data_IF_889775208491
#
_entry.id   IF_889775208491
#
_cell.length_a   1.000
_cell.length_b   1.000
_cell.length_c   1.000
_cell.angle_alpha   90.00
_cell.angle_beta   90.00
_cell.angle_gamma   90.00
#
_symmetry.space_group_name_H-M   'P 1'
#
loop_
_entity.id
_entity.type
_entity.pdbx_description
1 polymer ?
#
# COMPACT_ATOMS: atom_id res chain seq x y z
N UNK A 1 24.02 16.34 7.59
CA UNK A 1 22.94 16.65 8.39
C UNK A 1 22.40 17.59 7.21
N UNK A 2 21.93 17.06 6.05
CA UNK A 2 21.16 17.90 5.05
C UNK A 2 19.70 17.29 3.94
N UNK A 3 19.81 16.05 4.55
CA UNK A 3 19.09 14.79 3.75
C UNK A 3 18.04 14.52 4.28
N UNK A 4 18.14 14.83 5.63
CA UNK A 4 16.49 14.12 6.64
C UNK A 4 15.28 15.08 6.47
N UNK A 5 15.52 16.34 5.95
CA UNK A 5 14.48 17.22 6.12
C UNK A 5 13.88 17.24 4.84
N UNK A 6 13.67 16.48 3.83
CA UNK A 6 12.63 16.39 2.70
C UNK A 6 12.12 15.21 2.51
N UNK A 7 11.40 14.39 3.24
CA UNK A 7 11.21 13.67 3.52
C UNK A 7 9.59 13.49 4.02
N UNK A 8 9.15 14.94 3.82
CA UNK A 8 7.80 15.69 4.48
C UNK A 8 7.10 15.71 2.71
N UNK A 9 6.29 14.51 2.40
CA UNK A 9 5.08 15.05 1.44
C UNK A 9 5.02 14.72 -0.12
N UNK A 10 4.93 13.71 -0.29
CA UNK A 10 5.40 13.13 -1.37
C UNK A 10 4.03 12.52 -2.40
N UNK A 11 3.20 11.86 -1.63
CA UNK A 11 1.54 12.09 -2.22
C UNK A 11 0.75 13.43 -2.97
N UNK A 12 0.66 14.02 -2.03
CA UNK A 12 0.19 14.85 -2.80
C UNK A 12 0.99 15.94 -4.21
N UNK A 13 2.50 15.85 -4.09
CA UNK A 13 3.19 16.08 -5.19
C UNK A 13 3.13 15.34 -6.95
N UNK A 14 2.93 14.20 -6.40
CA UNK A 14 2.52 13.13 -7.23
C UNK A 14 1.37 13.18 -8.42
N UNK A 15 -0.02 13.72 -7.22
CA UNK A 15 -1.14 13.57 -7.59
C UNK A 15 -1.78 15.03 -8.83
N UNK A 16 -1.15 15.85 -8.29
CA UNK A 16 -1.07 17.22 -8.68
C UNK A 16 0.02 16.99 -10.49
N UNK A 17 0.99 16.47 -10.35
CA UNK A 17 1.72 16.32 -11.46
C UNK A 17 1.21 15.33 -12.20
N UNK A 18 0.49 14.56 -11.88
CA UNK A 18 -0.46 13.66 -12.75
C UNK A 18 -1.87 14.03 -13.28
N UNK A 19 -2.88 15.08 -12.50
CA UNK A 19 -3.75 15.44 -12.82
C UNK A 19 -3.66 16.69 -13.98
N UNK A 20 -2.20 17.12 -13.62
CA UNK A 20 -1.66 18.48 -14.97
C UNK A 20 -1.90 17.87 -16.42
N UNK A 21 -1.06 16.63 -16.28
CA UNK A 21 -1.04 16.13 -17.67
C UNK A 21 -2.04 15.13 -18.51
N UNK A 22 -2.87 14.94 -17.51
CA UNK A 22 -4.65 14.42 -18.21
C UNK A 22 -5.33 15.52 -18.44
N UNK A 23 -5.17 17.07 -18.27
CA UNK A 23 -6.23 17.87 -18.35
C UNK A 23 -5.79 18.29 -20.04
N UNK A 24 -4.52 18.27 -20.92
CA UNK A 24 -4.07 18.80 -21.68
C UNK A 24 -4.26 18.07 -23.21
N UNK A 25 -4.41 17.20 -23.73
CA UNK A 25 -4.15 16.55 -24.94
C UNK A 25 -5.99 16.01 -25.52
N UNK A 26 -7.19 16.16 -25.13
CA UNK A 26 -8.20 15.84 -24.97
C UNK A 26 -9.02 16.27 -26.16
N UNK A 27 -8.56 17.43 -27.18
CA UNK A 27 -9.37 17.86 -28.16
C UNK A 27 -8.78 17.94 -29.88
N UNK A 28 -8.87 16.79 -30.36
CA UNK A 28 -9.14 16.42 -32.15
C UNK A 28 -10.78 15.78 -32.31
N UNK A 29 -11.55 16.36 -33.13
CA UNK A 29 -12.57 15.53 -33.36
C UNK A 29 -11.94 14.69 -34.66
N UNK A 30 -12.63 13.49 -35.29
CA UNK A 30 -12.59 13.11 -36.25
C UNK A 30 -13.80 13.46 -36.88
N UNK A 31 -14.07 13.62 -38.16
CA UNK A 31 -15.22 14.51 -38.95
C UNK A 31 -15.86 13.51 -39.79
N UNK A 32 -16.94 13.07 -39.54
CA UNK A 32 -18.03 11.89 -39.66
C UNK A 32 -19.31 12.77 -39.36
N UNK A 33 -19.96 13.10 -41.18
CA UNK A 33 -21.72 13.29 -41.09
C UNK A 33 -22.35 12.30 -41.29
N UNK A 34 -22.32 11.62 -41.00
CA UNK A 34 -23.54 10.04 -41.19
C UNK A 34 -23.59 9.25 -40.37
N UNK A 35 -24.54 9.49 -38.95
CA UNK A 35 -24.65 9.01 -37.99
C UNK A 35 -25.85 7.66 -38.32
N UNK A 36 -25.75 6.59 -38.26
CA UNK A 36 -26.29 5.18 -38.29
C UNK A 36 -26.32 4.52 -36.71
N UNK A 37 -27.25 4.28 -36.69
CA UNK A 37 -27.53 3.71 -35.21
C UNK A 37 -26.54 2.09 -35.07
N UNK A 38 -25.69 2.11 -35.65
CA UNK A 38 -24.94 0.92 -35.83
C UNK A 38 -23.20 1.33 -36.16
N UNK A 39 -23.27 2.65 -36.48
CA UNK A 39 -21.98 3.22 -36.47
C UNK A 39 -21.23 3.85 -35.51
N UNK A 40 -20.73 2.99 -34.92
CA UNK A 40 -19.70 3.12 -33.43
C UNK A 40 -18.59 4.28 -33.81
N UNK A 41 -18.46 4.90 -34.82
CA UNK A 41 -17.43 5.83 -34.88
C UNK A 41 -18.28 7.32 -35.28
N UNK A 42 -19.30 7.39 -35.83
CA UNK A 42 -20.32 8.22 -35.81
C UNK A 42 -21.17 8.32 -34.56
N UNK A 43 -21.57 7.29 -33.41
CA UNK A 43 -21.98 7.32 -32.32
C UNK A 43 -20.99 7.94 -31.37
N UNK A 44 -20.13 7.72 -31.25
CA UNK A 44 -18.88 8.06 -30.66
C UNK A 44 -18.38 9.56 -30.97
N UNK A 45 -18.42 10.17 -32.43
CA UNK A 45 -18.27 11.56 -32.86
C UNK A 45 -19.50 12.61 -31.97
N UNK A 46 -20.80 11.69 -31.84
CA UNK A 46 -22.08 12.68 -31.31
C UNK A 46 -21.73 12.60 -29.43
N UNK A 47 -21.43 11.80 -29.11
CA UNK A 47 -20.96 11.35 -27.64
C UNK A 47 -19.60 12.31 -27.21
N UNK A 48 -18.65 12.49 -28.05
CA UNK A 48 -17.94 13.91 -27.60
C UNK A 48 -18.11 15.00 -27.74
N UNK A 49 -19.13 15.28 -29.01
CA UNK A 49 -19.93 16.41 -29.26
C UNK A 49 -20.89 16.75 -27.97
N UNK A 50 -21.38 16.13 -27.37
CA UNK A 50 -22.27 16.01 -26.05
C UNK A 50 -21.76 16.21 -25.17
N UNK A 51 -20.33 15.39 -24.86
CA UNK A 51 -19.16 15.89 -23.71
C UNK A 51 -18.88 17.44 -24.00
N UNK A 52 -18.55 17.80 -25.09
CA UNK A 52 -18.40 19.67 -25.51
C UNK A 52 -19.60 20.54 -25.43
N UNK A 53 -20.84 20.16 -24.83
CA UNK A 53 -21.86 20.90 -24.84
C UNK A 53 -22.45 20.69 -23.54
N UNK A 54 -21.48 20.19 -22.54
CA UNK A 54 -21.93 19.95 -20.85
C UNK A 54 -23.20 18.84 -20.69
N UNK A 55 -23.61 18.38 -21.50
CA UNK A 55 -24.57 16.95 -22.21
C UNK A 55 -24.22 15.63 -21.68
N UNK A 56 -23.29 15.46 -20.16
CA UNK A 56 -22.60 13.95 -19.79
C UNK A 56 -24.17 13.30 -19.88
N UNK A 57 -24.93 12.64 -19.59
CA UNK A 57 -26.18 12.26 -19.53
C UNK A 57 -26.43 11.24 -21.23
N UNK A 58 -26.58 12.55 -21.88
CA UNK A 58 -26.52 12.55 -23.75
C UNK A 58 -25.47 11.83 -24.00
N UNK A 59 -24.06 12.67 -23.71
CA UNK A 59 -22.86 11.62 -23.95
C UNK A 59 -22.19 10.42 -23.61
N UNK A 60 -22.99 9.96 -22.21
CA UNK A 60 -23.08 8.17 -21.69
C UNK A 60 -24.19 7.53 -22.54
N UNK A 61 -24.80 7.96 -23.02
CA UNK A 61 -26.32 7.33 -24.24
C UNK A 61 -25.71 6.64 -25.01
N UNK A 62 -24.65 8.10 -25.81
CA UNK A 62 -24.20 7.63 -27.04
C UNK A 62 -23.25 6.71 -27.12
N UNK A 63 -21.91 6.77 -26.23
CA UNK A 63 -20.93 5.84 -25.79
C UNK A 63 -21.15 4.49 -25.77
N UNK A 64 -22.31 4.50 -24.63
CA UNK A 64 -23.08 2.85 -24.51
C UNK A 64 -23.89 2.25 -25.87
N UNK A 65 -24.12 3.52 -27.04
CA UNK A 65 -24.56 2.63 -27.97
C UNK A 65 -23.69 2.54 -28.78
N UNK A 66 -22.35 3.03 -29.19
CA UNK A 66 -21.42 2.65 -29.98
C UNK A 66 -20.63 1.77 -29.65
N UNK A 67 -20.40 1.39 -28.16
CA UNK A 67 -19.43 0.01 -27.58
C UNK A 67 -20.70 -1.00 -27.72
N UNK A 68 -22.30 -0.57 -28.01
CA UNK A 68 -23.24 -1.81 -28.64
C UNK A 68 -23.05 -2.19 -30.13
N UNK A 69 -23.05 -1.33 -30.67
CA UNK A 69 -22.37 -1.56 -32.10
C UNK A 69 -21.02 -1.58 -32.53
N UNK A 70 -19.98 -1.67 -31.88
CA UNK A 70 -18.63 -2.13 -32.21
C UNK A 70 -18.30 -2.16 -30.94
N UNK A 71 -17.90 -3.11 -29.89
CA UNK A 71 -17.54 -3.61 -28.43
C UNK A 71 -15.78 -3.64 -28.70
N UNK A 72 -15.10 -3.47 -30.08
CA UNK A 72 -14.00 -3.21 -29.89
C UNK A 72 -13.10 -1.87 -30.21
N UNK A 73 -14.25 -0.68 -30.34
CA UNK A 73 -14.41 0.39 -30.70
C UNK A 73 -13.48 1.38 -29.48
N UNK A 74 -12.06 1.24 -29.09
CA UNK A 74 -11.40 1.37 -27.92
C UNK A 74 -11.94 3.08 -27.71
N UNK A 75 -12.05 3.81 -29.02
CA UNK A 75 -12.71 5.45 -28.04
C UNK A 75 -14.07 5.60 -27.77
N UNK A 76 -14.43 4.42 -28.13
CA UNK A 76 -16.23 4.67 -27.55
C UNK A 76 -16.05 4.21 -25.54
N UNK A 77 -15.10 3.60 -25.06
CA UNK A 77 -14.94 2.97 -23.39
C UNK A 77 -14.29 4.50 -23.24
N UNK A 78 -13.07 4.82 -23.57
CA UNK A 78 -12.40 6.11 -23.19
C UNK A 78 -13.75 7.51 -22.81
N UNK A 79 -14.37 7.38 -24.20
CA UNK A 79 -15.24 8.51 -24.38
C UNK A 79 -16.50 8.24 -23.05
N UNK A 80 -16.86 6.83 -22.66
CA UNK A 80 -17.80 6.74 -22.01
C UNK A 80 -17.71 6.62 -20.39
N UNK A 81 -15.90 6.47 -20.13
CA UNK A 81 -15.17 6.86 -18.78
C UNK A 81 -15.21 8.33 -18.51
N UNK A 82 -14.96 9.13 -19.63
CA UNK A 82 -15.09 10.33 -19.16
C UNK A 82 -16.47 11.42 -19.06
N UNK A 83 -17.45 11.03 -19.44
CA UNK A 83 -19.15 11.31 -19.83
C UNK A 83 -19.57 10.68 -18.43
N UNK A 84 -19.27 9.44 -17.80
CA UNK A 84 -19.47 9.02 -16.34
C UNK A 84 -18.65 9.82 -15.46
N UNK A 85 -17.97 10.07 -15.33
CA UNK A 85 -17.20 10.98 -14.50
C UNK A 85 -17.29 12.48 -14.20
N UNK A 86 -17.33 12.71 -15.48
CA UNK A 86 -18.19 14.63 -15.65
C UNK A 86 -19.69 14.54 -14.97
N UNK A 87 -20.44 13.50 -15.51
CA UNK A 87 -21.52 13.57 -15.22
C UNK A 87 -22.16 13.20 -13.61
N UNK A 88 -21.02 12.53 -13.05
CA UNK A 88 -21.28 12.84 -11.19
C UNK A 88 -20.79 13.43 -10.85
N UNK A 89 -19.90 14.01 -11.45
CA UNK A 89 -18.53 15.36 -10.55
C UNK A 89 -19.26 16.74 -11.07
N UNK A 90 -19.70 16.53 -11.85
CA UNK A 90 -19.82 18.08 -12.31
C UNK A 90 -21.31 18.98 -12.27
N UNK A 91 -21.64 18.45 -10.89
CA UNK A 91 -23.03 18.75 -10.36
C UNK A 91 -22.92 19.61 -9.54
N UNK A 92 -21.83 20.24 -8.71
CA UNK A 92 -21.14 20.95 -8.08
C UNK A 92 -20.15 22.00 -8.14
N UNK A 93 -19.74 23.34 -7.67
CA UNK A 93 -18.53 23.69 -7.90
C UNK A 93 -17.36 23.12 -6.92
N UNK A 94 -17.73 22.26 -5.88
CA UNK A 94 -16.97 21.74 -5.30
C UNK A 94 -17.04 20.23 -5.56
N UNK A 95 -17.16 19.92 -6.60
CA UNK A 95 -16.74 17.90 -6.86
C UNK A 95 -16.12 18.17 -8.24
N UNK A 96 -15.89 19.25 -8.94
CA UNK A 96 -15.46 18.70 -10.32
C UNK A 96 -13.97 17.94 -9.97
N UNK A 97 -13.22 17.47 -11.13
CA UNK A 97 -11.93 16.33 -10.95
C UNK A 97 -10.80 17.86 -10.46
N UNK A 98 -10.63 18.75 -10.50
CA UNK A 98 -10.20 20.11 -10.18
C UNK A 98 -10.29 20.18 -8.82
N UNK A 99 -11.01 20.28 -8.51
CA UNK A 99 -11.55 20.98 -7.15
C UNK A 99 -11.04 19.92 -6.22
N UNK A 100 -10.49 18.36 -6.62
CA UNK A 100 -9.83 17.55 -5.73
C UNK A 100 -8.88 18.06 -5.67
N UNK A 101 -7.88 18.54 -6.65
CA UNK A 101 -6.39 19.05 -6.27
C UNK A 101 -6.29 19.80 -5.01
N UNK A 102 -6.90 20.71 -4.68
CA UNK A 102 -7.83 21.79 -3.55
C UNK A 102 -7.50 20.95 -2.12
N UNK A 103 -8.34 19.54 -2.21
CA UNK A 103 -7.71 18.88 -0.90
C UNK A 103 -6.22 18.28 -1.00
N UNK A 104 -6.21 17.73 -2.01
CA UNK A 104 -4.92 17.29 -2.07
C UNK A 104 -3.44 18.18 -1.72
N UNK A 105 -3.90 19.52 -2.19
CA UNK A 105 -2.52 20.80 -1.75
C UNK A 105 -3.12 20.68 -0.34
N UNK A 106 -4.33 21.32 0.23
CA UNK A 106 -4.39 21.03 1.64
C UNK A 106 -4.00 20.65 2.53
N UNK A 107 -3.45 19.11 2.25
CA UNK A 107 -2.61 18.17 2.94
C UNK A 107 -1.16 18.55 3.07
N UNK A 108 -0.68 19.30 2.12
CA UNK A 108 0.75 19.57 2.58
C UNK A 108 1.45 20.48 3.90
N UNK A 109 0.27 20.19 5.09
CA UNK A 109 0.60 21.09 6.40
C UNK A 109 0.08 19.80 7.14
N UNK A 110 0.34 18.65 7.41
CA UNK A 110 0.07 17.57 7.42
C UNK A 110 -1.20 16.94 8.17
N UNK A 111 -1.90 17.00 6.95
CA UNK A 111 -3.13 16.24 7.11
C UNK A 111 -3.05 15.35 6.44
N UNK A 112 -4.11 14.12 6.84
CA UNK A 112 -4.62 13.07 5.82
C UNK A 112 -5.31 14.11 4.64
N UNK A 113 -5.02 13.32 3.25
CA UNK A 113 -5.67 13.79 1.93
C UNK A 113 -7.29 13.22 2.19
N UNK A 114 -7.87 14.58 1.95
CA UNK A 114 -9.33 14.65 1.78
C UNK A 114 -10.15 14.74 3.49
N UNK A 115 -9.54 15.26 4.08
CA UNK A 115 -9.84 15.09 5.64
C UNK A 115 -10.64 16.29 5.85
N UNK A 116 -10.70 17.58 4.98
CA UNK A 116 -11.52 18.57 4.59
C UNK A 116 -12.77 18.68 4.00
N UNK A 117 -12.91 17.28 3.67
CA UNK A 117 -13.92 16.84 2.81
C UNK A 117 -15.20 16.38 3.07
N UNK A 118 -16.17 17.17 3.17
CA UNK A 118 -17.87 16.69 3.75
C UNK A 118 -18.01 15.32 3.25
N UNK A 119 -18.42 14.23 3.92
CA UNK A 119 -19.30 13.44 3.85
C UNK A 119 -19.88 13.11 2.05
N UNK A 120 -20.77 13.98 2.40
CA UNK A 120 -21.55 13.91 0.82
C UNK A 120 -20.36 14.17 -0.80
N UNK A 121 -19.61 14.50 -0.15
CA UNK A 121 -18.25 15.14 -1.58
C UNK A 121 -17.86 13.60 -1.97
N UNK A 122 -17.74 13.12 -0.31
CA UNK A 122 -16.46 11.77 -0.11
C UNK A 122 -17.26 10.66 -1.01
N UNK A 123 -18.55 10.71 -0.39
CA UNK A 123 -19.60 9.48 -1.01
C UNK A 123 -20.13 9.61 -2.44
N UNK A 124 -19.87 11.33 -2.98
CA UNK A 124 -20.13 11.32 -4.75
C UNK A 124 -18.85 10.72 -5.66
N UNK A 125 -17.82 11.05 -4.57
CA UNK A 125 -16.45 11.16 -5.44
C UNK A 125 -16.48 9.70 -5.49
N UNK A 126 -16.72 9.00 -4.33
CA UNK A 126 -16.43 7.19 -4.46
C UNK A 126 -17.26 7.14 -5.35
N UNK A 127 -18.54 6.85 -5.51
CA UNK A 127 -19.66 6.46 -6.07
C UNK A 127 -19.04 6.70 -7.74
N UNK A 128 -18.67 8.22 -7.98
CA UNK A 128 -17.82 8.08 -9.37
C UNK A 128 -16.83 7.36 -9.75
N UNK A 129 -16.09 7.08 -8.86
CA UNK A 129 -14.65 6.79 -9.08
C UNK A 129 -14.86 5.20 -9.26
N UNK A 130 -15.71 4.51 -8.56
CA UNK A 130 -16.46 3.41 -8.56
C UNK A 130 -16.89 2.89 -10.19
N UNK A 131 -17.86 4.10 -10.60
CA UNK A 131 -18.40 4.20 -11.55
C UNK A 131 -17.76 4.07 -12.74
N UNK A 132 -16.11 4.50 -12.93
CA UNK A 132 -15.33 4.70 -14.09
C UNK A 132 -14.74 3.47 -13.92
N UNK A 133 -14.38 3.13 -12.83
CA UNK A 133 -13.42 1.65 -12.50
C UNK A 133 -14.23 0.80 -12.94
N UNK A 134 -15.45 0.30 -13.36
CA UNK A 134 -16.17 -0.57 -13.83
C UNK A 134 -16.24 -0.66 -14.98
N UNK A 135 -16.11 0.50 -15.48
CA UNK A 135 -16.44 0.10 -16.98
C UNK A 135 -14.33 0.32 -17.55
N UNK A 136 -13.79 1.04 -16.84
CA UNK A 136 -12.12 0.68 -17.26
C UNK A 136 -11.64 -0.94 -16.97
N UNK A 137 -12.17 -1.61 -15.99
CA UNK A 137 -11.77 -2.81 -15.63
C UNK A 137 -12.39 -3.78 -17.32
N UNK A 138 -13.61 -3.64 -17.27
CA UNK A 138 -14.06 -4.31 -18.69
C UNK A 138 -13.27 -4.06 -19.82
N UNK A 139 -12.79 -2.23 -20.02
CA UNK A 139 -12.16 -2.14 -21.30
C UNK A 139 -10.63 -2.79 -21.15
N UNK A 140 -10.13 -2.78 -20.13
CA UNK A 140 -8.61 -3.46 -19.75
C UNK A 140 -8.33 -4.80 -19.82
N UNK A 141 -9.78 -5.38 -19.46
CA UNK A 141 -9.63 -6.96 -20.20
C UNK A 141 -10.09 -7.24 -21.38
N UNK A 142 -10.39 -6.20 -22.23
CA UNK A 142 -11.18 -6.64 -23.65
C UNK A 142 -9.71 -6.54 -24.17
N UNK A 143 -8.80 -5.26 -24.06
CA UNK A 143 -7.29 -4.44 -24.37
C UNK A 143 -6.66 -5.66 -24.44
N UNK A 144 -6.55 -5.70 -22.74
CA UNK A 144 -5.17 -6.98 -23.04
C UNK A 144 -5.48 -8.15 -23.67
N UNK A 145 -6.69 -8.63 -24.00
CA UNK A 145 -7.38 -10.17 -24.66
C UNK A 145 -7.57 -9.61 -26.15
N UNK A 146 -6.41 -8.33 -26.59
CA UNK A 146 -6.87 -7.96 -27.81
C UNK A 146 -8.60 -7.78 -28.82
N UNK A 147 -9.15 -7.31 -27.95
CA UNK A 147 -10.54 -7.18 -28.33
C UNK A 147 -10.67 -6.05 -28.82
N UNK A 148 -9.86 -5.07 -28.84
CA UNK A 148 -10.01 -3.62 -29.41
C UNK A 148 -9.31 -3.40 -30.70
N UNK A 149 -9.49 -2.06 -30.87
CA UNK A 149 -9.01 -1.40 -32.41
C UNK A 149 -7.42 -1.07 -31.91
N UNK A 150 -6.98 -0.98 -30.98
CA UNK A 150 -5.82 -0.52 -30.00
C UNK A 150 -5.42 0.88 -30.58
N UNK A 151 -6.44 1.80 -30.91
CA UNK A 151 -6.15 3.06 -30.48
C UNK A 151 -5.71 3.74 -29.85
N UNK A 152 -6.82 3.54 -28.51
CA UNK A 152 -6.79 3.66 -27.20
C UNK A 152 -6.23 2.64 -26.97
N UNK A 153 -5.16 2.05 -25.80
CA UNK A 153 -4.87 0.99 -25.29
C UNK A 153 -4.75 1.67 -23.90
N UNK A 154 -4.47 0.29 -23.21
CA UNK A 154 -4.54 0.20 -21.23
C UNK A 154 -3.48 0.90 -21.20
N UNK A 155 -2.40 1.36 -21.68
CA UNK A 155 -0.73 1.79 -21.84
C UNK A 155 -1.09 3.27 -21.58
N UNK A 156 -2.82 3.72 -22.33
CA UNK A 156 -2.62 4.98 -22.80
C UNK A 156 -3.54 5.58 -21.96
N UNK A 157 -3.92 4.80 -21.00
CA UNK A 157 -5.32 5.65 -19.38
C UNK A 157 -4.65 5.35 -18.28
N UNK A 158 -3.52 4.53 -18.63
CA UNK A 158 -2.77 3.62 -17.13
C UNK A 158 -3.04 4.50 -16.14
N UNK A 159 -2.26 5.77 -16.83
CA UNK A 159 -1.84 6.89 -15.68
C UNK A 159 -3.19 7.40 -15.34
N UNK A 160 -4.05 8.01 -15.84
CA UNK A 160 -5.68 8.34 -15.21
C UNK A 160 -6.09 7.21 -14.20
N UNK A 161 -6.06 5.99 -14.91
CA UNK A 161 -6.65 4.94 -14.07
C UNK A 161 -5.85 4.76 -12.68
N UNK A 162 -4.66 4.39 -12.77
CA UNK A 162 -3.71 5.06 -11.62
C UNK A 162 -4.37 5.98 -10.66
N UNK A 163 -4.32 6.98 -11.02
CA UNK A 163 -4.83 8.09 -10.24
C UNK A 163 -6.51 8.25 -9.75
N UNK A 164 -7.23 7.68 -10.58
CA UNK A 164 -8.73 6.77 -9.61
C UNK A 164 -8.54 6.02 -8.73
N UNK A 165 -7.58 5.02 -9.16
CA UNK A 165 -6.97 3.49 -7.71
C UNK A 165 -6.47 4.74 -6.76
N UNK A 166 -5.78 5.62 -6.71
CA UNK A 166 -4.94 5.85 -5.16
C UNK A 166 -6.52 7.08 -4.72
N UNK A 167 -6.50 7.93 -5.36
CA UNK A 167 -7.77 8.48 -4.92
C UNK A 167 -9.49 7.92 -4.38
N UNK A 168 -9.20 6.42 -4.71
CA UNK A 168 -10.41 5.42 -4.25
C UNK A 168 -9.52 4.61 -2.49
N UNK A 169 -8.46 4.80 -2.85
CA UNK A 169 -7.68 4.23 -1.63
C UNK A 169 -7.74 5.63 -0.68
N UNK A 170 -7.34 7.00 -0.65
CA UNK A 170 -7.24 7.75 -0.17
C UNK A 170 -9.05 8.16 0.65
N UNK A 171 -9.75 7.24 0.10
CA UNK A 171 -11.23 8.05 0.21
C UNK A 171 -11.40 7.02 1.13
N UNK A 172 -11.26 5.04 0.72
CA UNK A 172 -10.62 4.57 2.07
C UNK A 172 -10.28 4.70 3.72
N UNK A 173 -8.84 4.90 3.31
CA UNK A 173 -8.43 5.52 4.48
C UNK A 173 -9.38 6.63 4.88
N UNK A 174 -9.72 7.87 4.42
CA UNK A 174 -10.64 8.55 4.65
C UNK A 174 -11.86 8.23 5.85
N UNK A 175 -12.38 7.10 5.28
CA UNK A 175 -13.78 6.43 6.22
C UNK A 175 -12.81 5.89 7.23
N UNK A 176 -12.05 5.23 7.22
CA UNK A 176 -11.23 4.66 8.24
C UNK A 176 -10.77 5.69 9.24
N UNK A 177 -10.35 6.82 8.77
CA UNK A 177 -10.19 7.80 10.22
C UNK A 177 -11.35 8.70 10.41
N UNK A 178 -12.40 8.40 10.00
CA UNK A 178 -13.75 9.20 10.59
C UNK A 178 -14.20 7.98 12.16
N UNK A 179 -13.83 7.18 12.19
CA UNK A 179 -14.16 5.83 13.30
C UNK A 179 -13.09 5.86 14.52
N UNK A 180 -11.75 6.93 14.50
CA UNK A 180 -10.83 7.06 15.25
C UNK A 180 -11.67 8.42 16.18
N UNK A 181 -12.03 7.69 17.50
CA UNK A 181 -12.00 8.78 18.35
C UNK A 181 -10.33 9.59 19.00
N UNK A 182 -10.93 11.17 19.09
CA UNK A 182 -10.42 12.19 19.09
C UNK A 182 -9.19 12.58 18.01
N UNK A 183 -9.75 12.42 16.42
CA UNK A 183 -8.72 12.50 15.46
C UNK A 183 -9.68 13.67 15.00
N UNK A 184 -9.09 14.57 15.20
CA UNK A 184 -9.38 16.05 14.50
C UNK A 184 -9.11 16.14 13.50
N UNK A 185 -9.65 16.02 12.27
CA UNK A 185 -9.53 16.55 10.81
C UNK A 185 -9.28 18.14 10.67
N UNK A 186 -9.96 18.88 11.79
CA UNK A 186 -10.12 20.06 11.43
C UNK A 186 -8.94 20.89 11.98
N UNK A 187 -8.55 22.22 11.14
CA UNK A 187 -7.15 23.03 11.15
C UNK A 187 -7.27 23.49 12.82
N UNK A 188 -6.09 23.86 13.81
CA UNK A 188 -6.00 24.37 14.94
C UNK A 188 -6.70 23.79 16.35
N UNK A 189 -7.19 21.79 16.04
CA UNK A 189 -7.38 21.34 17.15
C UNK A 189 -5.97 20.13 17.45
N UNK A 190 -6.31 20.18 19.01
CA UNK A 190 -5.02 20.32 19.83
C UNK A 190 -4.63 18.47 19.22
N UNK A 191 -5.31 17.86 18.72
CA UNK A 191 -5.36 16.22 18.07
C UNK A 191 -5.93 15.89 16.59
N UNK A 192 -4.63 16.26 16.17
CA UNK A 192 -4.65 15.97 14.54
C UNK A 192 -3.60 15.08 14.42
N UNK A 193 -4.65 13.98 14.22
CA UNK A 193 -3.76 12.19 13.55
C UNK A 193 -2.88 12.76 12.20
N UNK A 194 -1.53 12.18 12.74
CA UNK A 194 -0.55 12.20 11.53
C UNK A 194 -1.01 10.68 10.84
N UNK A 195 -0.45 10.24 9.15
CA UNK A 195 -0.69 9.32 8.46
C UNK A 195 0.04 7.91 9.07
N UNK A 196 0.52 8.14 9.87
CA UNK A 196 1.02 7.06 10.63
C UNK A 196 -0.26 6.55 11.33
N UNK A 197 -0.92 6.85 12.63
CA UNK A 197 -2.00 6.67 13.13
C UNK A 197 -3.55 6.38 12.33
N UNK A 198 -3.16 6.96 10.85
CA UNK A 198 -4.47 6.08 9.90
C UNK A 198 -4.15 4.89 9.07
N UNK A 199 -2.78 4.80 9.13
CA UNK A 199 -2.07 3.63 8.42
C UNK A 199 -2.55 2.37 9.30
N UNK A 200 -2.10 2.86 10.60
CA UNK A 200 -2.47 1.93 11.53
C UNK A 200 -3.70 1.39 11.99
N UNK A 201 -4.56 2.51 11.80
CA UNK A 201 -6.12 2.32 11.57
C UNK A 201 -7.13 1.64 11.04
N UNK A 202 -6.42 1.26 9.68
CA UNK A 202 -6.89 0.59 8.36
C UNK A 202 -6.97 -1.19 8.66
N UNK A 203 -6.14 -1.85 9.72
CA UNK A 203 -6.35 -2.43 10.77
C UNK A 203 -7.65 -3.58 10.68
N UNK A 204 -8.29 -2.25 11.26
CA UNK A 204 -9.50 -2.22 11.48
C UNK A 204 -10.84 -2.96 10.13
N UNK A 205 -10.29 -2.52 9.24
CA UNK A 205 -11.36 -2.46 7.67
C UNK A 205 -10.33 -3.12 6.32
N UNK A 206 -9.97 -4.36 6.35
CA UNK A 206 -8.56 -4.62 5.99
C UNK A 206 -9.36 -4.76 4.36
N UNK A 207 -10.37 -5.48 4.37
CA UNK A 207 -10.17 -6.13 2.77
C UNK A 207 -10.65 -5.09 2.23
N UNK A 208 -11.09 -3.94 2.40
CA UNK A 208 -11.93 -2.71 1.72
C UNK A 208 -10.40 -1.97 0.88
N UNK A 209 -9.46 -1.93 2.06
CA UNK A 209 -8.40 -1.54 1.74
C UNK A 209 -7.00 -2.30 1.35
N UNK A 210 -7.22 -3.85 1.45
CA UNK A 210 -6.16 -4.69 0.33
C UNK A 210 -6.51 -4.63 -1.17
N UNK A 211 -7.80 -4.24 -1.05
CA UNK A 211 -8.20 -4.58 -2.53
C UNK A 211 -7.97 -3.40 -3.19
N UNK A 212 -8.18 -1.79 -2.86
CA UNK A 212 -7.45 -0.90 -3.22
C UNK A 212 -6.18 0.01 -3.29
N UNK A 213 -5.30 -1.19 -2.61
CA UNK A 213 -4.09 -1.15 -2.56
C UNK A 213 -3.56 -2.15 -3.65
N UNK A 214 -4.16 -3.38 -3.36
CA UNK A 214 -4.05 -4.20 -5.35
C UNK A 214 -4.19 -3.49 -6.54
N UNK A 215 -5.08 -2.81 -6.48
CA UNK A 215 -5.20 -1.76 -8.15
C UNK A 215 -4.18 -1.08 -8.28
N UNK A 216 -3.88 0.15 -6.92
CA UNK A 216 -2.91 0.55 -7.82
C UNK A 216 -1.11 -0.39 -8.10
N UNK A 217 -1.02 -1.41 -7.15
CA UNK A 217 0.04 -1.44 -7.32
C UNK A 217 0.28 -2.59 -9.01
N UNK A 218 -1.03 -3.33 -8.89
CA UNK A 218 -0.95 -3.68 -10.33
C UNK A 218 -1.15 -3.01 -11.42
N UNK A 219 -1.56 -1.61 -10.96
CA UNK A 219 -1.55 -0.85 -12.86
C UNK A 219 -0.27 0.18 -12.56
N UNK A 220 0.90 -0.21 -10.92
CA UNK A 220 2.21 0.48 -11.11
C UNK A 220 3.06 -0.54 -12.16
N UNK A 221 2.59 -1.61 -11.83
CA UNK A 221 3.57 -3.18 -12.20
C UNK A 221 3.40 -2.99 -14.04
N UNK A 222 2.59 -2.59 -14.54
CA UNK A 222 2.14 -2.58 -15.64
C UNK A 222 2.59 -0.83 -16.55
N UNK A 223 2.66 -0.05 -15.35
CA UNK A 223 2.75 1.61 -15.91
C UNK A 223 3.95 1.91 -14.96
N UNK A 224 4.73 1.24 -14.90
CA UNK A 224 6.25 1.67 -13.95
C UNK A 224 6.17 3.63 -14.09
N UNK A 225 6.42 4.03 -15.46
CA UNK A 225 7.11 5.56 -15.51
C UNK A 225 6.45 6.48 -14.75
N UNK A 226 4.45 6.40 -14.46
CA UNK A 226 4.17 6.57 -13.62
C UNK A 226 4.06 7.00 -12.61
N UNK A 227 4.70 5.95 -12.03
CA UNK A 227 5.22 5.98 -9.99
C UNK A 227 6.78 5.81 -10.32
N UNK A 228 7.84 5.56 -11.10
CA UNK A 228 9.03 5.91 -11.28
C UNK A 228 9.36 7.45 -10.55
N UNK A 229 8.37 8.55 -10.67
CA UNK A 229 8.79 9.85 -10.30
C UNK A 229 8.32 9.98 -9.12
N UNK A 230 7.44 8.62 -8.61
CA UNK A 230 7.23 9.01 -7.21
C UNK A 230 7.79 8.02 -6.38
N UNK A 231 8.54 7.26 -6.73
CA UNK A 231 9.46 6.07 -5.85
C UNK A 231 10.92 6.83 -5.78
N UNK A 232 11.02 7.57 -6.65
CA UNK A 232 12.32 8.39 -6.74
C UNK A 232 12.37 8.88 -5.05
N UNK A 233 11.20 9.02 -4.21
CA UNK A 233 11.38 9.87 -3.21
C UNK A 233 11.70 8.63 -1.75
N UNK A 234 11.26 7.07 -2.61
CA UNK A 234 10.86 6.43 -1.68
C UNK A 234 12.21 5.29 -1.08
N UNK A 235 12.87 5.15 -2.52
CA UNK A 235 14.06 4.39 -2.49
C UNK A 235 15.36 4.83 -2.11
N UNK A 236 15.77 4.72 -1.29
CA UNK A 236 17.40 5.25 -0.66
C UNK A 236 18.30 4.67 -2.16
N UNK A 237 18.92 5.64 -2.88
CA UNK A 237 20.01 5.68 -3.83
C UNK A 237 19.41 4.90 -5.42
N UNK A 238 17.65 5.34 -5.36
CA UNK A 238 17.47 5.10 -6.76
C UNK A 238 17.69 6.15 -7.57
N UNK A 239 17.94 7.47 -7.57
CA UNK A 239 18.35 8.49 -8.35
C UNK A 239 19.97 7.86 -8.86
N UNK A 240 20.25 7.40 -8.68
CA UNK A 240 21.95 6.82 -8.80
C UNK A 240 21.56 5.48 -9.94
N UNK A 241 20.62 5.07 -10.56
CA UNK A 241 20.25 4.32 -11.28
C UNK A 241 19.96 4.81 -12.75
N UNK A 242 19.97 4.28 -14.27
CA UNK A 242 19.59 4.69 -15.48
C UNK A 242 18.37 4.32 -15.08
N UNK A 243 17.58 4.87 -16.03
CA UNK A 243 15.94 5.26 -16.47
C UNK A 243 15.19 3.92 -16.54
N UNK A 244 16.12 3.19 -17.05
CA UNK A 244 15.68 1.23 -17.30
C UNK A 244 15.58 0.54 -16.10
N UNK A 245 16.53 1.01 -15.84
CA UNK A 245 16.90 0.13 -14.57
C UNK A 245 15.97 0.69 -13.07
N UNK A 246 15.62 1.83 -13.08
CA UNK A 246 14.91 2.38 -11.96
C UNK A 246 13.29 1.75 -12.79
N UNK A 247 13.21 1.81 -13.63
CA UNK A 247 11.49 1.04 -14.10
C UNK A 247 11.32 -0.17 -13.62
N UNK A 248 12.23 -1.07 -13.89
CA UNK A 248 12.56 -2.47 -13.47
C UNK A 248 12.69 -2.88 -12.03
N UNK A 249 13.10 -1.96 -11.34
CA UNK A 249 12.75 -2.03 -9.96
C UNK A 249 11.50 -1.18 -9.51
N UNK A 250 10.83 -0.29 -9.92
CA UNK A 250 9.24 -0.10 -9.65
C UNK A 250 8.66 -1.14 -10.09
N UNK A 251 8.33 -1.64 -11.56
CA UNK A 251 7.55 -2.14 -11.58
C UNK A 251 7.77 -3.66 -11.10
N UNK A 252 8.75 -4.18 -10.68
CA UNK A 252 9.42 -5.78 -9.65
C UNK A 252 8.55 -5.45 -7.89
N UNK A 253 8.92 -3.96 -7.60
CA UNK A 253 8.09 -4.31 -6.19
C UNK A 253 6.48 -3.70 -6.25
N UNK A 254 6.72 -3.23 -7.25
CA UNK A 254 4.68 -2.97 -7.40
C UNK A 254 4.23 -4.92 -7.66
N UNK A 255 4.74 -5.52 -8.79
CA UNK A 255 4.36 -6.81 -8.96
C UNK A 255 4.71 -7.44 -7.31
N UNK A 256 5.89 -7.43 -7.07
CA UNK A 256 5.69 -8.33 -5.68
C UNK A 256 4.46 -7.89 -4.63
N UNK A 257 4.05 -5.93 -4.27
CA UNK A 257 3.06 -5.78 -3.59
C UNK A 257 1.64 -6.34 -3.97
N UNK A 258 1.17 -6.43 -5.23
CA UNK A 258 0.46 -6.77 -6.09
C UNK A 258 0.23 -8.25 -5.64
N UNK A 259 0.95 -9.30 -5.49
CA UNK A 259 1.38 -10.36 -5.48
C UNK A 259 0.57 -10.38 -3.43
N UNK A 260 1.17 -9.83 -3.10
CA UNK A 260 0.99 -10.06 -1.45
C UNK A 260 0.03 -9.44 -1.06
N UNK A 261 -0.94 -8.47 -1.63
CA UNK A 261 -2.28 -8.00 -1.65
C UNK A 261 -3.27 -8.99 -2.24
N UNK A 262 -2.97 -9.78 -3.12
CA UNK A 262 -3.33 -10.75 -4.37
C UNK A 262 -3.89 -12.10 -3.17
N UNK A 263 -2.45 -12.46 -2.71
CA UNK A 263 -2.71 -13.63 -1.93
C UNK A 263 -3.58 -13.80 -0.71
N UNK A 264 -3.78 -12.10 -0.49
CA UNK A 264 -4.81 -11.85 1.18
C UNK A 264 -5.94 -11.48 0.60
N UNK A 265 -7.04 -11.62 -0.31
CA UNK A 265 -8.31 -11.06 -0.74
C UNK A 265 -8.80 -11.80 -0.03
N UNK A 266 -8.71 -13.12 0.24
CA UNK A 266 -10.07 -13.88 0.70
C UNK A 266 -9.44 -14.37 2.48
N UNK A 267 -8.51 -13.90 3.03
CA UNK A 267 -7.97 -14.60 4.38
C UNK A 267 -7.96 -13.15 4.84
N UNK A 268 -8.62 -12.62 6.05
CA UNK A 268 -8.41 -11.87 7.32
C UNK A 268 -6.85 -11.88 8.17
N UNK A 269 -6.37 -13.02 8.46
CA UNK A 269 -5.14 -12.82 8.55
C UNK A 269 -4.20 -12.86 7.54
N UNK A 270 -4.65 -13.04 6.83
CA UNK A 270 -3.49 -13.04 5.46
C UNK A 270 -3.50 -11.03 4.64
N UNK A 271 -4.59 -10.89 4.98
CA UNK A 271 -5.05 -9.19 5.18
C UNK A 271 -3.74 -8.16 5.96
N UNK A 272 -4.21 -8.45 7.63
CA UNK A 272 -3.80 -7.72 8.41
C UNK A 272 -1.83 -7.71 8.15
N UNK A 273 -1.68 -9.11 7.79
CA UNK A 273 0.11 -9.09 7.76
C UNK A 273 0.21 -8.63 6.17
N UNK A 274 -0.33 -8.41 5.28
CA UNK A 274 -0.09 -7.49 4.01
C UNK A 274 -0.36 -6.16 4.56
N UNK A 275 -1.09 -5.69 5.24
CA UNK A 275 -1.32 -4.50 5.57
C UNK A 275 0.12 -3.57 6.31
N UNK A 276 0.43 -4.66 7.39
CA UNK A 276 1.53 -4.40 8.16
C UNK A 276 2.93 -4.14 6.84
N UNK A 277 2.77 -4.87 5.58
CA UNK A 277 4.02 -5.11 5.20
C UNK A 277 3.85 -3.60 4.17
N UNK A 278 2.85 -3.09 4.01
CA UNK A 278 2.57 -1.53 2.99
C UNK A 278 2.89 -0.48 4.42
N UNK A 279 2.23 -0.85 5.67
CA UNK A 279 2.69 0.03 6.83
C UNK A 279 4.23 0.17 6.68
N UNK A 280 4.89 -0.88 6.94
CA UNK A 280 6.01 -0.85 7.05
C UNK A 280 6.88 -0.25 5.87
N UNK A 281 6.20 -0.84 4.99
CA UNK A 281 7.05 0.29 3.47
C UNK A 281 6.88 1.35 3.43
N UNK A 282 5.74 2.06 4.15
CA UNK A 282 5.50 3.83 4.16
C UNK A 282 6.12 4.16 5.49
N UNK A 283 6.89 3.36 6.61
CA UNK A 283 7.33 3.89 7.13
C UNK A 283 6.33 4.25 8.62
N UNK A 284 5.57 3.47 8.96
CA UNK A 284 4.68 3.63 10.25
C UNK A 284 4.27 2.34 10.90
N UNK A 285 5.26 1.67 11.45
CA UNK A 285 5.21 0.68 12.43
C UNK A 285 4.34 1.16 13.67
N UNK A 286 3.22 0.33 14.77
CA UNK A 286 3.05 0.62 15.65
C UNK A 286 3.19 -0.06 17.07
N UNK A 287 4.35 -1.04 17.05
CA UNK A 287 5.73 -1.93 18.13
C UNK A 287 4.17 -2.35 18.70
N UNK A 288 3.32 -3.23 17.52
CA UNK A 288 2.79 -4.01 18.62
C UNK A 288 2.96 -5.32 17.60
N UNK A 289 3.21 -6.55 18.50
CA UNK A 289 3.18 -8.31 18.17
C UNK A 289 1.82 -8.29 17.50
N UNK A 290 1.83 -8.04 16.22
CA UNK A 290 0.12 -8.80 15.57
C UNK A 290 0.15 -9.93 15.06
N UNK A 291 1.19 -11.23 15.46
CA UNK A 291 0.73 -12.04 15.09
C UNK A 291 0.79 -13.64 15.95
N UNK A 292 1.43 -12.83 17.11
CA UNK A 292 1.30 -13.56 18.37
C UNK A 292 2.62 -14.91 18.88
N UNK A 293 3.76 -13.88 18.38
CA UNK A 293 5.05 -15.17 18.81
C UNK A 293 5.40 -14.36 20.36
N UNK A 294 5.20 -13.21 20.62
CA UNK A 294 5.72 -12.69 21.64
C UNK A 294 7.01 -11.51 21.18
N UNK A 295 7.37 -11.43 20.37
CA UNK A 295 8.30 -10.43 19.32
C UNK A 295 7.34 -9.26 19.15
N UNK A 296 8.85 -8.47 19.10
CA UNK A 296 7.92 -6.75 18.51
C UNK A 296 9.01 -5.90 17.58
N UNK A 297 8.10 -5.98 16.33
CA UNK A 297 8.86 -5.58 15.03
C UNK A 297 10.13 -6.16 14.64
N UNK A 298 10.26 -7.57 14.84
CA UNK A 298 11.44 -8.17 14.82
C UNK A 298 11.82 -8.66 13.32
N UNK A 299 10.59 -8.34 12.31
CA UNK A 299 10.73 -8.22 10.63
C UNK A 299 11.28 -7.46 10.71
N UNK A 300 11.96 -7.28 9.21
CA UNK A 300 12.14 -6.68 8.40
C UNK A 300 11.77 -7.05 6.71
N UNK A 301 11.33 -6.09 6.33
CA UNK A 301 10.03 -6.03 5.02
C UNK A 301 11.43 -6.42 3.44
N UNK A 302 12.00 -7.41 3.99
CA UNK A 302 12.98 -8.56 3.77
C UNK A 302 12.46 -9.64 2.88
N UNK A 303 11.58 -10.09 2.79
CA UNK A 303 11.02 -11.30 2.19
C UNK A 303 11.24 -12.72 2.97
N UNK A 304 12.81 -12.33 4.09
CA UNK A 304 12.83 -13.83 4.56
C UNK A 304 12.41 -13.42 6.14
N UNK A 305 12.98 -14.52 6.95
CA UNK A 305 12.26 -15.14 8.49
C UNK A 305 13.34 -14.39 9.61
N UNK A 306 13.10 -13.32 9.66
CA UNK A 306 14.35 -12.64 10.31
C UNK A 306 14.49 -13.12 11.70
N UNK A 307 13.19 -13.89 12.38
CA UNK A 307 12.90 -14.19 13.79
C UNK A 307 13.41 -15.68 14.12
N UNK A 308 13.11 -16.51 13.07
CA UNK A 308 12.87 -18.32 12.82
C UNK A 308 11.82 -18.66 13.43
N UNK A 309 10.40 -18.23 13.36
CA UNK A 309 9.47 -18.58 13.93
C UNK A 309 8.34 -19.30 13.00
N UNK A 310 8.90 -18.96 11.68
CA UNK A 310 8.62 -19.87 10.16
C UNK A 310 7.84 -19.09 9.47
N UNK A 311 7.53 -17.91 10.01
CA UNK A 311 6.54 -16.89 9.13
C UNK A 311 7.42 -15.86 8.50
N UNK A 312 6.50 -15.11 7.73
CA UNK A 312 7.68 -13.57 6.79
C UNK A 312 6.99 -12.51 6.89
N UNK A 313 7.48 -11.45 7.00
CA UNK A 313 7.14 -9.67 7.58
C UNK A 313 6.17 -9.73 8.01
N UNK A 314 5.90 -10.27 9.16
CA UNK A 314 4.50 -10.19 10.05
C UNK A 314 4.28 -8.70 10.75
N UNK A 315 5.54 -8.67 11.14
CA UNK A 315 5.75 -7.44 12.20
C UNK A 315 6.43 -6.40 11.72
N UNK A 316 6.56 -6.07 10.36
CA UNK A 316 7.47 -5.40 9.74
C UNK A 316 8.34 -4.09 10.42
N UNK A 317 9.31 -3.50 10.75
CA UNK A 317 9.50 -2.43 11.19
C UNK A 317 9.77 -1.50 10.53
N UNK A 318 9.49 -0.17 10.95
CA UNK A 318 9.57 1.22 10.13
C UNK A 318 10.59 1.51 9.31
N UNK A 319 10.79 1.50 7.92
CA UNK A 319 11.39 2.09 7.33
C UNK A 319 12.69 3.15 7.57
N UNK A 320 11.92 4.35 9.00
CA UNK A 320 12.57 5.21 9.52
C UNK A 320 13.95 4.83 10.50
N UNK A 321 13.92 3.33 10.18
CA UNK A 321 15.18 2.45 10.89
C UNK A 321 16.42 2.67 10.52
N UNK A 322 17.79 2.63 10.65
CA UNK A 322 18.96 2.97 9.88
C UNK A 322 19.18 1.73 9.13
N UNK A 323 18.30 1.56 8.03
CA UNK A 323 18.04 0.20 7.00
C UNK A 323 18.93 0.69 5.81
N UNK A 324 20.26 -0.02 5.98
CA UNK A 324 21.42 0.09 4.77
C UNK A 324 21.18 -1.15 3.83
N UNK A 325 20.84 -0.45 2.56
CA UNK A 325 20.36 -1.95 1.58
C UNK A 325 21.87 -2.26 0.93
N UNK A 326 22.02 -3.87 0.35
CA UNK A 326 23.04 -4.13 -0.79
C UNK A 326 22.90 -3.76 -2.00
N UNK A 327 22.67 -2.22 -2.28
CA UNK A 327 22.43 -1.61 -3.73
C UNK A 327 23.20 -2.84 -4.59
N UNK A 328 24.13 -2.98 -5.07
CA UNK A 328 25.07 -3.93 -5.53
C UNK A 328 24.82 -5.34 -5.84
N UNK A 329 24.05 -5.73 -5.04
CA UNK A 329 23.15 -7.27 -5.25
C UNK A 329 21.77 -6.68 -5.43
N UNK A 330 21.01 -5.71 -5.08
CA UNK A 330 19.95 -5.53 -5.85
C UNK A 330 20.18 -5.30 -6.89
N UNK A 331 20.86 -4.36 -7.81
CA UNK A 331 20.85 -4.24 -9.08
C UNK A 331 21.52 -5.32 -9.82
N UNK A 332 22.40 -6.61 -9.40
CA UNK A 332 22.17 -7.80 -9.99
C UNK A 332 21.11 -8.67 -10.36
N UNK A 333 20.49 -8.56 -8.54
CA UNK A 333 18.94 -9.40 -8.77
C UNK A 333 18.20 -9.06 -9.76
N UNK A 334 17.54 -7.33 -9.99
CA UNK A 334 16.76 -7.05 -11.17
C UNK A 334 17.62 -6.93 -12.15
N UNK A 335 18.81 -6.86 -12.70
CA UNK A 335 19.63 -7.31 -14.21
C UNK A 335 19.72 -8.79 -14.34
N UNK A 336 19.08 -9.29 -13.41
CA UNK A 336 19.02 -11.23 -14.05
C UNK A 336 17.53 -11.56 -13.95
N UNK A 337 16.79 -11.03 -13.77
CA UNK A 337 14.80 -10.55 -13.83
C UNK A 337 14.57 -11.12 -12.90
N UNK A 338 15.09 -11.11 -11.64
CA UNK A 338 14.33 -11.34 -10.79
C UNK A 338 13.39 -10.25 -9.62
N UNK A 339 12.44 -10.98 -9.60
CA UNK A 339 11.24 -9.73 -8.93
C UNK A 339 10.55 -10.17 -7.41
N UNK A 340 11.44 -11.33 -6.74
CA UNK A 340 10.83 -11.46 -5.31
C UNK A 340 11.17 -10.74 -4.17
N UNK A 341 10.77 -10.37 -2.96
CA UNK A 341 10.99 -9.01 -2.55
C UNK A 341 12.60 -9.33 -1.83
N UNK A 342 13.03 -10.67 -1.48
CA UNK A 342 14.01 -11.24 -1.07
C UNK A 342 15.22 -10.72 -2.36
N UNK A 343 14.57 -10.71 -3.04
CA UNK A 343 15.85 -10.26 -3.85
C UNK A 343 16.18 -8.51 -4.71
N UNK A 344 14.92 -7.61 -4.14
CA UNK A 344 14.69 -6.67 -4.33
C UNK A 344 15.03 -6.15 -3.02
N UNK A 345 14.71 -6.22 -1.98
CA UNK A 345 15.23 -5.66 -0.54
C UNK A 345 16.36 -6.18 0.14
N UNK A 346 17.46 -6.56 -0.51
CA UNK A 346 18.60 -6.93 0.75
C UNK A 346 19.28 -6.31 1.58
N UNK A 347 18.85 -6.51 2.82
CA UNK A 347 19.34 -5.46 3.75
C UNK A 347 20.67 -5.84 3.94
N UNK A 348 22.03 -4.93 4.25
CA UNK A 348 23.49 -5.12 4.42
C UNK A 348 23.25 -5.01 6.16
N UNK A 349 23.06 -4.52 6.63
CA UNK A 349 22.80 -3.92 7.90
C UNK A 349 21.52 -2.76 8.24
N UNK A 350 20.84 -3.31 9.73
CA UNK A 350 20.24 -2.50 10.85
C UNK A 350 20.62 -1.93 11.90
N UNK A 351 20.19 -1.01 11.96
CA UNK A 351 20.19 -0.41 13.81
C UNK A 351 19.26 0.57 13.74
N UNK A 352 18.53 0.59 14.90
CA UNK A 352 17.28 1.63 15.77
C UNK A 352 17.87 2.95 15.29
N UNK A 353 16.40 3.85 15.01
CA UNK A 353 16.50 5.08 14.98
C UNK A 353 16.27 5.61 16.43
N UNK A 354 15.95 7.10 16.84
CA UNK A 354 15.58 7.13 18.10
C UNK A 354 14.20 6.95 18.70
N UNK A 355 12.93 6.61 17.84
CA UNK A 355 12.03 5.71 17.67
C UNK A 355 12.21 4.53 18.96
N UNK A 356 13.05 3.56 17.69
CA UNK A 356 13.09 2.59 18.07
C UNK A 356 14.19 1.79 19.36
N UNK A 357 15.04 3.00 19.81
CA UNK A 357 16.10 2.76 21.09
C UNK A 357 15.69 2.13 22.25
N UNK A 358 14.04 2.64 22.22
CA UNK A 358 13.55 1.76 23.53
C UNK A 358 12.72 1.00 23.35
N UNK A 359 13.09 0.00 21.93
CA UNK A 359 11.94 -1.12 21.66
C UNK A 359 12.90 -2.48 22.81
N UNK A 360 12.36 -3.33 22.69
CA UNK A 360 12.85 -4.52 23.49
C UNK A 360 12.45 -5.89 22.85
N UNK A 361 13.08 -6.31 21.59
CA UNK A 361 12.90 -6.68 20.54
C UNK A 361 12.71 -8.48 21.03
N UNK A 362 13.16 -8.74 21.91
CA UNK A 362 13.38 -9.97 22.59
C UNK A 362 12.52 -10.06 23.81
N UNK A 363 11.93 -9.11 24.25
CA UNK A 363 11.01 -8.88 25.44
C UNK A 363 11.73 -9.26 26.98
N UNK A 364 13.53 -9.41 26.79
CA UNK A 364 14.27 -9.54 27.63
C UNK A 364 14.87 -8.36 28.87
N UNK A 365 14.03 -7.11 28.74
CA UNK A 365 13.52 -5.99 29.21
C UNK A 365 14.69 -5.49 29.52
N UNK A 366 15.86 -5.16 28.54
CA UNK A 366 16.28 -4.48 27.66
C UNK A 366 16.30 -3.82 26.91
N UNK A 367 16.79 -2.48 26.53
CA UNK A 367 16.56 -1.82 25.08
C UNK A 367 17.75 -0.96 24.80
N UNK A 368 18.10 -0.77 23.76
CA UNK A 368 19.24 -0.09 22.97
C UNK A 368 20.14 1.09 24.07
N UNK A 369 18.31 2.48 24.56
CA UNK A 369 18.33 3.34 25.16
C UNK A 369 19.16 2.81 26.93
N UNK A 370 19.03 1.68 27.41
CA UNK A 370 19.35 1.52 28.52
C UNK A 370 20.93 0.79 28.34
N UNK A 371 20.45 -0.28 26.90
CA UNK A 371 22.38 -0.95 27.11
C UNK A 371 22.80 -0.93 25.59
N UNK A 372 23.63 -0.18 25.47
CA UNK A 372 23.85 -0.35 23.61
C UNK A 372 24.61 -1.39 23.46
N UNK A 373 24.96 -2.83 24.30
CA UNK A 373 25.30 -4.04 23.53
C UNK A 373 23.99 -4.92 23.34
N UNK A 374 22.74 -4.23 23.31
CA UNK A 374 21.80 -4.43 22.71
C UNK A 374 21.95 -4.56 21.41
N UNK A 375 22.48 -3.70 20.87
CA UNK A 375 22.54 -3.26 19.67
C UNK A 375 23.00 -4.51 18.57
N UNK A 376 24.10 -4.98 19.53
CA UNK A 376 24.43 -6.32 18.49
C UNK A 376 23.47 -7.53 18.98
N UNK A 377 22.98 -7.53 19.65
CA UNK A 377 22.12 -8.41 20.66
C UNK A 377 20.72 -9.26 19.55
N UNK A 378 20.08 -7.42 19.28
CA UNK A 378 18.69 -7.50 19.19
C UNK A 378 19.12 -7.25 17.37
N UNK A 379 20.00 -6.20 16.86
CA UNK A 379 19.45 -5.88 15.56
C UNK A 379 20.57 -5.77 14.75
N UNK A 380 21.06 -6.64 14.87
CA UNK A 380 22.82 -7.50 14.16
C UNK A 380 21.93 -8.70 13.97
N UNK A 381 22.46 -9.31 12.36
CA UNK A 381 22.42 -10.00 11.79
C UNK A 381 23.44 -11.62 12.34
N UNK A 382 23.06 -13.13 12.25
CA UNK A 382 23.93 -14.02 13.04
C UNK A 382 25.11 -13.72 11.79
N UNK A 383 25.18 -13.76 10.80
CA UNK A 383 25.28 -13.64 9.71
C UNK A 383 25.52 -12.40 8.76
N UNK A 384 26.73 -11.32 9.37
CA UNK A 384 26.33 -9.62 8.45
C UNK A 384 26.30 -9.49 7.56
N UNK A 385 27.13 -10.56 6.52
CA UNK A 385 27.11 -10.34 5.31
C UNK A 385 26.05 -11.31 4.27
N UNK A 386 25.21 -10.68 3.55
CA UNK A 386 23.87 -11.48 2.71
C UNK A 386 24.19 -12.84 2.65
N UNK A 387 25.27 -12.60 1.30
CA UNK A 387 25.81 -14.04 1.02
C UNK A 387 26.13 -15.03 1.88
N UNK A 388 26.61 -14.28 3.10
CA UNK A 388 27.04 -15.57 4.31
C UNK A 388 25.86 -16.28 4.68
N UNK A 389 24.44 -15.10 4.56
CA UNK A 389 22.60 -15.58 5.26
C UNK A 389 22.47 -16.45 4.27
N UNK A 390 22.35 -16.43 3.02
CA UNK A 390 21.95 -16.82 1.88
C UNK A 390 23.02 -18.82 1.78
N UNK A 391 23.94 -18.45 2.02
CA UNK A 391 24.86 -19.85 2.01
C UNK A 391 24.97 -20.86 3.26
N UNK A 392 24.53 -20.34 4.67
CA UNK A 392 23.76 -21.12 5.55
C UNK A 392 22.54 -21.11 5.69
N UNK A 393 21.12 -20.59 4.63
CA UNK A 393 20.15 -20.43 4.72
C UNK A 393 19.79 -20.42 6.10
N UNK A 394 20.17 -18.78 6.82
CA UNK A 394 19.44 -18.42 7.96
C UNK A 394 20.07 -16.71 8.17
N UNK A 395 19.09 -15.86 8.27
CA UNK A 395 18.80 -14.68 7.92
C UNK A 395 18.19 -14.29 9.27
N UNK A 396 18.33 -14.90 10.04
CA UNK A 396 17.73 -14.63 10.99
C UNK A 396 18.69 -13.09 11.83
N UNK A 397 18.21 -12.39 12.71
CA UNK A 397 18.72 -11.49 13.61
C UNK A 397 19.44 -12.29 14.58
N UNK A 398 20.06 -12.01 15.71
CA UNK A 398 21.12 -12.62 16.66
C UNK A 398 20.27 -12.74 17.67
N UNK A 399 19.44 -12.09 18.53
CA UNK A 399 18.18 -12.46 19.49
C UNK A 399 17.63 -13.73 19.36
N UNK A 400 17.40 -13.75 17.85
CA UNK A 400 16.63 -15.26 18.11
C UNK A 400 17.26 -16.34 18.11
N UNK A 401 18.55 -16.63 17.70
CA UNK A 401 19.72 -17.56 18.13
C UNK A 401 19.04 -18.14 19.31
N UNK A 402 18.70 -17.70 20.52
CA UNK A 402 18.56 -18.49 21.64
C UNK A 402 16.72 -18.62 21.96
N UNK A 403 16.39 -18.55 21.28
CA UNK A 403 14.87 -18.60 21.14
C UNK A 403 14.23 -20.11 20.62
N UNK A 404 13.26 -20.79 21.10
CA UNK A 404 12.41 -21.95 20.47
C UNK A 404 11.13 -21.43 20.17
N UNK A 405 10.62 -21.67 18.85
CA UNK A 405 9.60 -21.71 18.63
C UNK A 405 8.80 -22.75 18.52
N UNK A 406 7.26 -23.00 18.30
CA UNK A 406 6.83 -24.59 18.77
C UNK A 406 7.27 -25.55 19.65
N UNK A 407 7.49 -25.27 20.84
CA UNK A 407 8.20 -26.25 21.88
C UNK A 407 7.98 -27.56 22.10
N UNK A 408 6.62 -27.64 21.40
CA UNK A 408 5.72 -29.02 21.77
C UNK A 408 5.72 -29.71 20.46
N UNK A 409 6.13 -29.03 19.84
CA UNK A 409 6.71 -29.51 18.01
C UNK A 409 5.15 -29.84 17.10
N UNK A 410 4.15 -28.77 17.32
CA UNK A 410 2.40 -28.81 16.92
C UNK A 410 3.12 -29.01 15.23
N UNK A 411 2.04 -29.62 14.52
CA UNK A 411 1.54 -29.22 12.80
C UNK A 411 1.61 -28.01 12.76
N UNK A 412 2.20 -27.48 11.72
CA UNK A 412 2.84 -26.02 11.29
C UNK A 412 1.05 -25.31 11.47
N UNK A 413 0.22 -25.98 10.72
CA UNK A 413 -1.42 -25.30 10.46
C UNK A 413 -2.04 -25.28 12.18
N UNK A 414 -1.46 -26.06 12.87
CA UNK A 414 -1.97 -25.72 14.61
C UNK A 414 -1.10 -25.00 15.16
N UNK A 415 0.44 -24.93 14.87
CA UNK A 415 0.83 -23.84 15.54
C UNK A 415 0.60 -22.66 15.42
N UNK A 416 0.20 -22.37 14.04
CA UNK A 416 -0.01 -20.80 13.80
C UNK A 416 -1.41 -20.47 13.80
N UNK A 417 -2.65 -21.13 13.86
CA UNK A 417 -3.82 -21.38 14.33
C UNK A 417 -3.40 -20.52 15.97
N UNK A 418 -2.88 -21.34 16.88
CA UNK A 418 -2.73 -20.85 18.14
C UNK A 418 -2.18 -19.26 18.37
N UNK A 419 -1.00 -19.04 17.42
CA UNK A 419 -0.15 -17.73 17.40
C UNK A 419 -1.64 -16.48 16.56
N UNK A 420 -2.19 -17.01 16.00
CA UNK A 420 -3.18 -15.98 15.69
C UNK A 420 -4.39 -15.85 16.42
N UNK A 421 -4.49 -16.92 17.46
CA UNK A 421 -5.36 -17.32 18.40
C UNK A 421 -5.08 -16.04 19.55
N UNK A 422 -3.70 -16.43 19.77
CA UNK A 422 -3.03 -15.36 20.64
C UNK A 422 -3.10 -13.97 20.68
N UNK A 423 -2.78 -13.52 19.43
CA UNK A 423 -2.71 -11.87 18.41
C UNK A 423 -4.02 -11.62 18.61
N UNK A 424 -5.28 -12.35 18.82
CA UNK A 424 -6.27 -11.65 19.06
C UNK A 424 -7.31 -11.62 20.39
N UNK A 425 -6.28 -11.47 21.63
CA UNK A 425 -6.17 -11.27 22.92
C UNK A 425 -5.99 -9.78 23.23
N UNK A 426 -6.97 -8.94 23.27
CA UNK A 426 -6.83 -7.35 23.27
C UNK A 426 -6.81 -6.48 24.23
N UNK A 427 -6.97 -7.11 25.52
CA UNK A 427 -6.64 -6.31 26.56
C UNK A 427 -6.67 -7.05 27.97
N UNK A 428 -6.78 -6.68 29.18
CA UNK A 428 -6.25 -7.13 30.56
C UNK A 428 -7.70 -8.06 30.91
N UNK A 429 -8.49 -7.67 30.58
CA UNK A 429 -10.02 -8.57 30.71
C UNK A 429 -10.46 -9.87 30.01
N UNK A 430 -9.84 -9.71 28.46
CA UNK A 430 -10.20 -10.31 27.27
C UNK A 430 -8.49 -11.53 27.17
N UNK A 431 -8.16 -12.14 28.28
CA UNK A 431 -7.01 -13.11 27.69
C UNK A 431 -7.55 -14.52 27.59
N UNK A 432 -7.21 -15.02 26.98
CA UNK A 432 -7.88 -16.36 26.74
C UNK A 432 -6.69 -17.32 26.66
N UNK A 433 -5.26 -16.85 26.20
CA UNK A 433 -4.57 -17.73 26.63
C UNK A 433 -3.49 -16.92 27.85
N UNK A 434 -3.07 -17.54 28.48
CA UNK A 434 -2.06 -16.84 29.64
C UNK A 434 -0.88 -17.43 29.27
N UNK A 435 -0.20 -16.36 30.19
CA UNK A 435 1.66 -16.73 30.01
C UNK A 435 1.74 -18.22 29.68
N UNK A 436 1.75 -18.93 30.71
CA UNK A 436 1.90 -20.42 30.52
C UNK A 436 1.46 -21.04 29.21
N UNK A 437 0.53 -21.16 28.89
CA UNK A 437 0.15 -21.39 27.62
C UNK A 437 1.00 -21.16 26.87
N UNK A 438 0.96 -19.94 26.67
CA UNK A 438 1.48 -19.04 25.57
C UNK A 438 3.31 -19.29 25.36
N UNK A 439 3.91 -19.62 26.53
CA UNK A 439 5.27 -20.25 26.89
C UNK A 439 5.64 -21.74 26.49
N UNK A 440 4.30 -22.36 26.57
CA UNK A 440 4.40 -23.81 26.11
C UNK A 440 4.26 -24.49 24.97
N UNK A 441 3.25 -23.86 24.18
CA UNK A 441 2.97 -23.96 23.21
C UNK A 441 3.14 -23.17 22.08
N UNK A 442 3.72 -22.03 22.33
CA UNK A 442 3.92 -20.54 21.02
C UNK A 442 5.61 -20.84 21.44
N UNK A 443 5.85 -20.75 22.33
CA UNK A 443 7.74 -20.13 23.00
C UNK A 443 8.32 -19.23 22.08
N UNK A 444 9.05 -18.95 21.78
CA UNK A 444 9.46 -17.33 21.15
C UNK A 444 9.69 -16.59 21.88
N UNK A 445 9.52 -15.24 21.79
CA UNK A 445 9.70 -14.19 23.16
C UNK A 445 8.98 -14.75 24.34
N UNK A 446 7.81 -14.91 24.10
CA UNK A 446 6.74 -15.30 25.51
C UNK A 446 7.51 -16.22 26.50
N UNK A 447 8.82 -16.48 26.06
CA UNK A 447 9.55 -17.39 27.00
C UNK A 447 10.57 -16.47 28.11
N UNK A 448 10.85 -15.27 27.72
CA UNK A 448 11.49 -13.78 28.47
C UNK A 448 10.62 -12.88 29.55
N UNK A 449 9.03 -13.42 28.94
CA UNK A 449 8.18 -12.42 29.72
C UNK A 449 8.05 -12.78 31.60
N UNK A 450 7.74 -11.85 32.20
CA UNK A 450 7.66 -12.29 33.73
C UNK A 450 6.10 -12.20 33.80
N UNK A 451 5.00 -12.70 34.60
CA UNK A 451 3.70 -12.32 35.06
C UNK A 451 3.23 -10.85 34.22
N UNK A 452 4.60 -10.14 35.52
CA UNK A 452 4.59 -8.17 35.47
C UNK A 452 4.42 -8.28 33.92
N UNK A 453 5.47 -7.99 33.15
CA UNK A 453 5.65 -7.72 32.09
C UNK A 453 4.22 -8.56 30.93
N UNK A 454 4.07 -9.39 31.13
CA UNK A 454 2.91 -10.04 30.59
C UNK A 454 1.98 -9.22 31.21
N UNK A 455 1.37 -8.70 31.95
CA UNK A 455 0.60 -7.78 32.16
C UNK A 455 0.36 -6.59 31.53
N UNK A 456 1.38 -6.04 31.77
CA UNK A 456 1.74 -4.50 30.64
C UNK A 456 1.87 -4.85 29.30
N UNK A 457 1.57 -5.81 28.30
CA UNK A 457 1.77 -6.33 26.74
C UNK A 457 0.19 -5.76 26.78
N UNK A 458 -0.76 -6.15 27.74
CA UNK A 458 -1.98 -5.88 27.14
C UNK A 458 -2.67 -4.54 28.07
N UNK A 459 -1.40 -3.74 29.11
CA UNK A 459 -2.16 -1.68 29.02
C UNK A 459 -2.05 -1.15 28.21
N UNK A 460 -3.22 -0.36 27.82
CA UNK A 460 -3.47 0.15 26.58
C UNK A 460 -4.03 -0.27 24.96
N UNK A 461 -4.20 -1.42 25.12
CA UNK A 461 -4.57 -2.37 24.05
C UNK A 461 -5.92 -2.41 24.14
N UNK A 462 -6.84 -1.89 22.96
CA UNK A 462 -8.51 -2.19 23.10
C UNK A 462 -8.79 -2.86 21.75
#
# INVERSE_FOLDING_TARGET
MRNVLQSKFLWASALVLSLSIAGCNIFNPTESINIKDDDAQALTYEGYKKIRDNEYSNAEYYFNKAIVADSSYSQAWFGLMKAILNRKLNTTQETNVFSLLSYVNASRDSKVPFSGMSDAIAVQLQDAIDSVNAIANQFIERDKAGKTDSVITYKTISEGYMILQMMKTMLVLRKTTQSMEGCSLQKGQQNSCDMASVLNNIKNDPAETVESFNAVFKTCEESPESMTKMFDSYLQGFDNLKEEAQHSAVSSMCGALAQETDKAKDNEDQQTKTLNIIIGQFGYSDIIDDDGDGCVDEELYDGEDNDGDGEIDEDVSDKTNKIEYDNDMILKNVTAGKTAIRDLRVISRVNPNEKYETVDIDMNGKTVADNRDELETEWAFVYPKYQDRVSNNNHRLVFATGLTFNPQGLPPEEYNAYKHAIAKDKDINNIQYDLAFRKQYIGGCWANYDEKRFMQWFEGRK
#
